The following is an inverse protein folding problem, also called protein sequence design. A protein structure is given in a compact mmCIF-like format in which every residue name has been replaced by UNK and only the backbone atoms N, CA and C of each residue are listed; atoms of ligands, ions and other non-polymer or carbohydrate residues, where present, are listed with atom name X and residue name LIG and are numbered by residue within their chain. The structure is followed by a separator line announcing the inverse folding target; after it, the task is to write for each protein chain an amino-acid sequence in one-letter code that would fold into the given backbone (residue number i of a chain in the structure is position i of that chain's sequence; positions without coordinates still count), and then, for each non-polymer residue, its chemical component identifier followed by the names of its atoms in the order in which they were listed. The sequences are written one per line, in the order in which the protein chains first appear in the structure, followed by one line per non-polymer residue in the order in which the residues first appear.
data_IF_768414699239
#
_entry.id   IF_768414699239
#
_cell.length_a   1.000
_cell.length_b   1.000
_cell.length_c   1.000
_cell.angle_alpha   90.00
_cell.angle_beta   90.00
_cell.angle_gamma   90.00
#
_symmetry.space_group_name_H-M   'P 1'
#
loop_
_entity.id
_entity.type
_entity.pdbx_description
1 polymer ?
#
# COMPACT_ATOMS: atom_id res chain seq x y z
N UNK A 1 20.47 -15.99 4.01
CA UNK A 1 19.71 -14.34 3.78
C UNK A 1 18.50 -14.97 3.76
N UNK A 2 17.42 -14.27 4.39
CA UNK A 2 15.81 -14.42 4.30
C UNK A 2 15.77 -13.18 3.03
N UNK A 3 15.13 -13.86 1.92
CA UNK A 3 14.40 -13.09 1.46
C UNK A 3 13.03 -12.54 2.40
N UNK A 4 13.17 -11.34 2.26
CA UNK A 4 12.28 -10.12 2.56
C UNK A 4 11.19 -10.65 1.58
N UNK A 5 10.29 -11.36 1.48
CA UNK A 5 9.14 -11.19 0.82
C UNK A 5 8.39 -10.08 0.98
N UNK A 6 9.04 -9.13 -0.26
CA UNK A 6 8.16 -7.64 -0.19
C UNK A 6 6.55 -7.91 -0.40
N UNK A 7 5.92 -7.71 0.71
CA UNK A 7 4.47 -8.42 0.59
C UNK A 7 3.66 -7.20 0.15
N UNK A 8 3.39 -6.59 -0.61
CA UNK A 8 2.97 -5.59 -1.67
C UNK A 8 1.53 -5.18 -1.19
N UNK A 9 1.80 -3.67 -0.40
CA UNK A 9 0.08 -3.10 -0.31
C UNK A 9 -0.44 -2.49 -1.64
N UNK A 10 -1.06 -2.54 -2.73
CA UNK A 10 -1.32 -2.23 -4.14
C UNK A 10 -2.68 -1.08 -3.95
N UNK A 11 -2.40 -0.13 -4.31
CA UNK A 11 -3.86 0.94 -4.22
C UNK A 11 -4.13 1.79 -5.52
N UNK A 12 -5.25 2.34 -5.89
CA UNK A 12 -5.25 3.24 -6.59
C UNK A 12 -5.17 4.23 -7.11
N UNK A 13 -4.38 4.90 -8.34
CA UNK A 13 -4.18 6.64 -7.63
C UNK A 13 -5.33 7.44 -7.17
N UNK A 14 -6.12 6.87 -7.45
CA UNK A 14 -7.44 7.92 -7.32
C UNK A 14 -8.20 7.88 -6.00
N UNK A 15 -7.76 7.02 -5.02
CA UNK A 15 -7.63 7.42 -3.57
C UNK A 15 -7.31 8.51 -2.84
N UNK A 16 -8.35 8.89 -2.40
CA UNK A 16 -7.30 10.06 -1.38
C UNK A 16 -6.50 8.59 0.12
N UNK A 17 -6.17 9.97 0.67
CA UNK A 17 -5.90 9.21 2.09
C UNK A 17 -6.25 8.72 2.83
N UNK A 18 -8.10 9.09 2.92
CA UNK A 18 -8.84 8.05 4.26
C UNK A 18 -9.08 7.13 3.68
N UNK A 19 -9.07 7.25 2.47
CA UNK A 19 -10.07 5.40 1.81
C UNK A 19 -8.84 4.63 1.59
N UNK A 20 -7.20 5.11 1.87
CA UNK A 20 -6.15 4.35 1.73
C UNK A 20 -6.18 3.77 3.33
N UNK A 21 -6.18 4.81 4.19
CA UNK A 21 -6.49 3.98 5.74
C UNK A 21 -7.20 3.01 6.10
N UNK A 22 -8.48 3.28 5.29
CA UNK A 22 -9.63 2.29 5.73
C UNK A 22 -9.44 1.38 5.53
N UNK A 23 -8.94 1.35 3.92
CA UNK A 23 -8.50 -0.04 3.15
C UNK A 23 -7.78 -0.53 4.11
N UNK A 24 -6.64 -0.14 4.51
CA UNK A 24 -5.64 -0.55 5.41
C UNK A 24 -6.06 -1.03 6.71
N UNK A 25 -6.93 -0.88 7.11
CA UNK A 25 -7.44 -1.15 8.74
C UNK A 25 -8.63 -2.22 8.15
N UNK A 26 -9.31 -2.33 7.10
CA UNK A 26 -10.20 -3.32 6.98
C UNK A 26 -10.21 -4.66 6.21
N UNK A 27 -8.69 -4.91 5.46
CA UNK A 27 -8.35 -5.37 3.95
C UNK A 27 -8.11 -6.66 4.91
N UNK A 28 -8.67 -7.60 4.97
CA UNK A 28 -8.26 -9.10 5.37
C UNK A 28 -6.75 -9.45 4.84
N UNK A 29 -6.58 -9.65 3.91
CA UNK A 29 -5.69 -10.29 2.54
C UNK A 29 -4.55 -9.03 2.74
N UNK A 30 -4.05 -8.13 3.62
CA UNK A 30 -2.76 -7.46 3.76
C UNK A 30 -1.98 -8.33 4.45
N UNK A 31 -0.77 -7.79 3.82
CA UNK A 31 0.77 -8.58 4.45
C UNK A 31 0.74 -8.29 6.26
N UNK A 32 1.43 -9.49 7.07
CA UNK A 32 1.37 -8.80 8.63
C UNK A 32 2.96 -8.10 8.70
N UNK A 33 3.46 -7.50 7.40
CA UNK A 33 4.64 -6.44 7.80
C UNK A 33 4.65 -5.89 6.26
N UNK A 34 4.30 -4.64 6.32
CA UNK A 34 4.57 -3.54 4.75
C UNK A 34 5.30 -2.21 5.50
N UNK A 35 5.48 -2.11 4.47
CA UNK A 35 6.42 -0.76 4.50
C UNK A 35 6.00 0.43 3.64
N UNK A 36 6.11 0.03 2.33
CA UNK A 36 5.90 0.85 1.12
C UNK A 36 4.02 0.38 0.60
N UNK A 37 3.41 1.18 0.23
CA UNK A 37 2.52 1.46 -0.20
C UNK A 37 2.52 1.77 -1.96
N UNK A 38 2.63 0.27 -2.75
CA UNK A 38 2.28 0.61 -4.36
C UNK A 38 1.01 1.40 -5.05
N UNK A 39 1.43 2.58 -5.60
CA UNK A 39 -0.15 3.04 -6.34
C UNK A 39 0.32 2.49 -7.37
N UNK A 40 -1.05 1.24 -7.98
CA UNK A 40 -1.35 0.97 -9.07
C UNK A 40 -2.19 1.79 -9.95
N UNK A 41 -1.92 1.42 -11.58
CA UNK A 41 -3.00 1.84 -12.48
C UNK A 41 -3.90 0.43 -12.79
N UNK A 42 -4.84 1.18 -13.27
CA UNK A 42 -5.97 -0.03 -14.07
C UNK A 42 -5.55 -1.20 -15.03
N UNK A 43 -4.23 -1.04 -15.22
CA UNK A 43 -3.25 -2.21 -16.09
C UNK A 43 -2.15 -2.45 -14.40
N UNK A 44 -2.62 -2.42 -13.74
CA UNK A 44 -1.26 -3.19 -12.70
C UNK A 44 -0.44 -2.74 -12.82
N UNK A 45 -0.03 -2.13 -13.25
CA UNK A 45 1.59 -1.29 -13.38
C UNK A 45 1.64 -0.08 -12.56
N UNK A 46 2.76 -0.28 -11.47
CA UNK A 46 3.25 1.03 -10.52
C UNK A 46 3.75 2.37 -11.29
N UNK A 47 2.34 2.61 -10.71
CA UNK A 47 2.60 4.78 -11.05
C UNK A 47 3.55 5.09 -10.03
N UNK A 48 3.58 4.78 -8.81
CA UNK A 48 4.61 5.16 -8.42
C UNK A 48 4.62 4.46 -6.43
N UNK A 49 5.16 4.78 -5.53
CA UNK A 49 4.76 4.38 -4.16
C UNK A 49 5.11 5.43 -3.10
N UNK A 50 4.70 5.39 -2.10
CA UNK A 50 4.46 6.09 -0.78
C UNK A 50 4.77 5.42 0.78
N UNK A 51 6.15 5.50 1.22
CA UNK A 51 5.89 5.21 2.63
C UNK A 51 4.88 4.99 3.41
N UNK A 52 4.76 4.03 4.07
CA UNK A 52 3.80 4.19 5.53
C UNK A 52 3.59 4.82 5.93
N UNK A 53 4.96 5.59 6.56
CA UNK A 53 4.94 6.29 7.70
C UNK A 53 4.89 7.49 7.10
N UNK A 54 4.55 8.06 5.73
CA UNK A 54 3.61 9.01 5.27
C UNK A 54 2.63 9.04 5.48
N UNK A 55 1.91 8.16 5.23
CA UNK A 55 0.30 8.04 5.54
C UNK A 55 0.08 7.40 7.05
N UNK A 56 0.38 7.35 7.97
CA UNK A 56 0.36 7.40 9.35
C UNK A 56 0.59 9.07 9.85
N UNK A 57 1.19 9.85 9.07
CA UNK A 57 1.76 10.66 9.18
C UNK A 57 0.71 12.05 9.15
N UNK A 58 -0.66 11.98 8.23
CA UNK A 58 -1.42 12.59 7.94
C UNK A 58 -3.11 13.19 8.84
#
# INVERSE_FOLDING_TARGET
GRLMQRELVAVPPYWDVGQTIDYLREADDLPDEFYEIFVVDAGYKPAGTVPLSRVMRM
#
